data_IF_184272210934
#
_entry.id   IF_184272210934
#
_cell.length_a   1.000
_cell.length_b   1.000
_cell.length_c   1.000
_cell.angle_alpha   90.00
_cell.angle_beta   90.00
_cell.angle_gamma   90.00
#
_symmetry.space_group_name_H-M   'P 1'
#
loop_
_entity.id
_entity.type
_entity.pdbx_description
1 polymer ?
#
# COMPACT_ATOMS: atom_id res chain seq x y z
N UNK A 1 -14.02 -16.99 43.48
CA UNK A 1 -14.67 -15.23 42.88
C UNK A 1 -13.57 -14.55 42.60
N UNK A 2 -12.28 -14.14 42.44
CA UNK A 2 -11.08 -13.52 42.47
C UNK A 2 -10.29 -13.59 40.51
N UNK A 3 -10.34 -14.98 40.56
CA UNK A 3 -9.92 -15.73 38.87
C UNK A 3 -10.53 -14.64 37.84
N UNK A 4 -11.93 -13.97 38.20
CA UNK A 4 -12.52 -13.69 37.05
C UNK A 4 -12.41 -12.51 37.21
N UNK A 5 -11.31 -11.49 37.86
CA UNK A 5 -10.81 -10.02 38.08
C UNK A 5 -9.63 -10.39 36.74
N UNK A 6 -9.00 -11.00 37.24
CA UNK A 6 -7.73 -11.18 36.58
C UNK A 6 -7.95 -12.07 34.55
N UNK A 7 -9.13 -12.77 34.48
CA UNK A 7 -9.44 -13.13 33.43
C UNK A 7 -9.99 -11.68 32.51
N UNK A 8 -10.48 -11.12 33.19
CA UNK A 8 -11.38 -9.86 32.61
C UNK A 8 -10.33 -8.80 32.13
N UNK A 9 -9.01 -9.05 32.96
CA UNK A 9 -7.80 -7.91 33.23
C UNK A 9 -7.19 -8.24 31.67
N UNK A 10 -6.80 -9.43 32.04
CA UNK A 10 -6.14 -10.08 30.37
C UNK A 10 -6.92 -10.05 29.11
N UNK A 11 -7.94 -10.23 29.02
CA UNK A 11 -9.09 -9.92 27.99
C UNK A 11 -8.73 -8.51 27.16
N UNK A 12 -9.28 -7.66 28.05
CA UNK A 12 -9.31 -6.51 27.94
C UNK A 12 -7.80 -6.47 27.47
N UNK A 13 -6.63 -6.34 27.99
CA UNK A 13 -5.18 -5.73 27.65
C UNK A 13 -5.51 -6.54 26.51
N UNK A 14 -5.68 -8.00 26.06
CA UNK A 14 -5.32 -8.34 24.54
C UNK A 14 -5.88 -7.75 23.33
N UNK A 15 -7.96 -7.10 23.76
CA UNK A 15 -8.37 -6.46 22.65
C UNK A 15 -8.02 -5.23 22.73
N UNK A 16 -7.49 -4.50 23.44
CA UNK A 16 -6.98 -3.00 23.14
C UNK A 16 -5.32 -3.81 21.90
N UNK A 17 -4.83 -4.29 22.60
CA UNK A 17 -3.36 -4.16 21.59
C UNK A 17 -3.82 -5.18 20.36
N UNK A 18 -5.03 -5.96 19.85
CA UNK A 18 -5.61 -6.59 18.63
C UNK A 18 -5.97 -5.24 18.39
N UNK A 19 -6.99 -4.18 19.05
CA UNK A 19 -7.30 -3.11 18.39
C UNK A 19 -6.32 -2.11 17.70
N UNK A 20 -5.34 -1.77 18.49
CA UNK A 20 -4.04 -0.75 18.22
C UNK A 20 -3.78 -1.52 16.91
N UNK A 21 -3.07 -2.25 16.65
CA UNK A 21 -2.69 -3.34 15.89
C UNK A 21 -3.30 -3.18 14.72
N UNK A 22 -4.75 -3.63 14.97
CA UNK A 22 -5.79 -3.15 13.59
C UNK A 22 -5.47 -2.16 13.26
N UNK A 23 -5.71 -0.39 13.86
CA UNK A 23 -5.62 0.55 13.52
C UNK A 23 -4.06 0.94 12.86
N UNK A 24 -3.28 0.70 13.08
CA UNK A 24 -1.95 0.48 12.99
C UNK A 24 -1.87 -0.51 11.48
N UNK A 25 -2.36 -1.04 11.09
CA UNK A 25 -1.96 -1.82 9.52
C UNK A 25 -3.26 -1.15 8.97
N UNK A 26 -4.47 -0.41 9.34
CA UNK A 26 -5.53 0.14 8.22
C UNK A 26 -4.53 1.77 7.60
N UNK A 27 -4.06 2.02 8.99
CA UNK A 27 -3.61 3.36 8.69
C UNK A 27 -2.24 3.30 7.99
N UNK A 28 -1.08 2.46 7.48
CA UNK A 28 -0.09 2.26 6.94
C UNK A 28 0.03 2.39 5.55
N UNK A 29 -1.29 2.67 4.77
CA UNK A 29 -1.20 2.94 3.57
C UNK A 29 -1.46 2.25 2.88
N UNK A 30 -1.45 0.88 2.86
CA UNK A 30 -1.52 -0.23 2.04
C UNK A 30 -2.70 -0.33 0.90
N UNK A 31 -3.75 0.79 1.20
CA UNK A 31 -4.86 1.17 0.36
C UNK A 31 -4.20 2.15 -0.82
N UNK A 32 -3.22 2.47 -0.68
CA UNK A 32 -2.79 3.33 -2.11
C UNK A 32 -2.54 3.21 -3.18
N UNK A 33 -2.27 1.98 -3.35
CA UNK A 33 -2.21 1.08 -4.67
C UNK A 33 -3.90 0.46 -4.89
N UNK A 34 -4.82 1.47 -4.89
CA UNK A 34 -6.24 1.22 -5.40
C UNK A 34 -6.20 1.25 -6.77
N UNK A 35 -5.05 2.11 -7.52
CA UNK A 35 -5.28 1.66 -8.54
C UNK A 35 -4.01 1.53 -9.50
N UNK A 36 -4.86 -0.04 -10.12
CA UNK A 36 -3.61 -1.47 -10.45
C UNK A 36 -2.97 -0.75 -11.30
N UNK A 37 -0.88 -1.36 -11.70
CA UNK A 37 -0.48 -0.51 -12.61
C UNK A 37 -0.68 -0.80 -13.42
N UNK A 38 -1.57 -2.29 -14.29
CA UNK A 38 -2.29 -2.26 -15.48
C UNK A 38 -3.16 -0.93 -16.14
N UNK A 39 -3.70 -0.35 -15.27
CA UNK A 39 -4.47 0.77 -15.55
C UNK A 39 -3.89 2.10 -15.54
N UNK A 40 -2.64 2.57 -14.89
CA UNK A 40 -1.70 3.62 -15.18
C UNK A 40 -1.07 3.19 -16.20
N UNK A 41 -0.63 2.20 -16.47
CA UNK A 41 0.43 1.76 -17.95
C UNK A 41 -0.72 2.21 -19.27
N UNK A 42 -2.28 1.71 -19.66
CA UNK A 42 -2.89 2.17 -20.35
C UNK A 42 -3.29 3.79 -20.29
N UNK A 43 -3.00 4.46 -19.75
CA UNK A 43 -3.86 6.04 -19.37
C UNK A 43 -2.32 6.57 -19.51
N UNK A 44 -1.13 6.24 -19.26
CA UNK A 44 0.03 7.08 -19.48
C UNK A 44 0.24 7.11 -20.95
N UNK A 45 -0.30 6.47 -21.73
CA UNK A 45 -0.10 6.20 -23.10
C UNK A 45 -0.31 7.16 -23.88
N UNK A 46 -1.81 7.61 -23.59
CA UNK A 46 -2.55 8.47 -23.99
C UNK A 46 -2.10 10.04 -23.73
N UNK A 47 -1.77 10.25 -22.18
CA UNK A 47 -0.88 11.53 -22.38
C UNK A 47 0.11 11.96 -22.69
N UNK A 48 0.85 11.01 -23.85
CA UNK A 48 2.53 11.12 -23.90
C UNK A 48 2.19 11.99 -25.52
N UNK A 49 1.01 12.11 -25.80
CA UNK A 49 0.90 12.84 -27.46
C UNK A 49 0.75 14.08 -27.27
N UNK A 50 0.94 14.95 -26.11
CA UNK A 50 1.28 16.23 -26.29
C UNK A 50 2.59 16.88 -25.87
N UNK A 51 3.86 16.04 -26.02
CA UNK A 51 4.57 16.91 -25.79
C UNK A 51 6.07 15.90 -26.58
N UNK A 52 6.34 16.72 -27.77
CA UNK A 52 7.34 15.51 -29.07
C UNK A 52 8.62 15.40 -27.41
N UNK A 53 8.64 14.93 -27.07
CA UNK A 53 10.26 14.60 -26.42
C UNK A 53 11.04 13.45 -27.31
N UNK A 54 12.03 14.19 -27.66
CA UNK A 54 13.06 13.40 -28.66
C UNK A 54 13.17 12.50 -28.18
N UNK A 55 13.08 11.16 -29.19
CA UNK A 55 13.14 9.61 -29.41
C UNK A 55 14.65 9.76 -29.42
N UNK A 56 15.56 9.56 -28.72
CA UNK A 56 16.86 9.23 -28.30
C UNK A 56 17.08 7.63 -28.50
N UNK A 57 17.11 7.33 -30.12
CA UNK A 57 17.08 6.11 -30.49
C UNK A 57 18.92 5.87 -29.97
N UNK A 58 19.06 4.69 -29.04
CA UNK A 58 20.42 4.29 -28.74
C UNK A 58 20.93 3.15 -29.77
N UNK A 59 22.07 3.83 -30.47
CA UNK A 59 22.41 3.29 -31.47
C UNK A 59 22.97 2.16 -30.76
N UNK A 60 22.84 0.42 -31.17
CA UNK A 60 23.42 -0.35 -30.65
C UNK A 60 24.94 -0.36 -31.22
N UNK A 61 25.33 -0.36 -30.48
CA UNK A 61 27.16 -0.65 -30.40
C UNK A 61 27.64 -1.40 -28.94
N UNK A 62 27.72 -2.73 -28.74
CA UNK A 62 29.10 -3.26 -29.09
C UNK A 62 29.04 -4.63 -28.44
N UNK A 63 29.61 -5.65 -28.97
CA UNK A 63 30.72 -6.75 -28.29
C UNK A 63 29.79 -7.91 -28.79
#
# INVERSE_FOLDING_TARGET
>A
MSVIYLLISISIVVAIGFFIAFIRAVKTGQYDDDYTPSVRMLFDDELKIENPKPIQTKEEKQI
#
